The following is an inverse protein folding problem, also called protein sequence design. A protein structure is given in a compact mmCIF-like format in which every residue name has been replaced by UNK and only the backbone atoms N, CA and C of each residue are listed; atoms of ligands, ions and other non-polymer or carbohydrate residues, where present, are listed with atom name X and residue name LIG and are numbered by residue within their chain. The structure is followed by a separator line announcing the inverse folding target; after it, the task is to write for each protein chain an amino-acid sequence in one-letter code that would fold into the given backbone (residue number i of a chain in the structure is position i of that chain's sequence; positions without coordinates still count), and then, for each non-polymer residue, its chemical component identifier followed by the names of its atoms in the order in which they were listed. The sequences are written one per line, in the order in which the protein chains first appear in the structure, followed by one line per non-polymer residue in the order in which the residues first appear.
data_IF_107787182963
#
_entry.id   IF_107787182963
#
_cell.length_a   1.000
_cell.length_b   1.000
_cell.length_c   1.000
_cell.angle_alpha   90.00
_cell.angle_beta   90.00
_cell.angle_gamma   90.00
#
_symmetry.space_group_name_H-M   'P 1'
#
loop_
_entity.id
_entity.type
_entity.pdbx_description
1 polymer ?
#
# COMPACT_ATOMS: atom_id res chain seq x y z
N UNK A 1 35.17 -53.24 29.49
CA UNK A 1 34.29 -53.36 30.20
C UNK A 1 33.45 -51.93 29.50
N UNK A 2 32.59 -52.31 28.66
CA UNK A 2 31.38 -51.26 28.01
C UNK A 2 30.73 -50.50 28.84
N UNK A 3 30.47 -49.51 28.88
CA UNK A 3 29.67 -48.53 29.59
C UNK A 3 28.42 -48.76 29.25
N UNK A 4 27.52 -48.89 30.13
CA UNK A 4 25.72 -48.92 29.78
C UNK A 4 25.18 -47.47 28.99
N UNK A 5 25.25 -47.69 27.48
CA UNK A 5 24.79 -46.59 27.06
C UNK A 5 23.12 -46.27 27.12
N UNK A 6 22.61 -45.40 27.89
CA UNK A 6 21.43 -45.23 27.94
C UNK A 6 21.05 -43.85 26.56
N UNK A 7 19.95 -44.71 26.48
CA UNK A 7 19.08 -43.81 25.40
C UNK A 7 18.29 -42.92 26.00
N UNK A 8 18.36 -41.95 26.02
CA UNK A 8 17.66 -40.38 26.33
C UNK A 8 16.51 -40.07 24.74
N UNK A 9 15.45 -40.08 25.91
CA UNK A 9 14.06 -39.65 24.75
C UNK A 9 13.51 -38.76 25.48
N UNK A 10 13.00 -37.48 24.54
CA UNK A 10 12.36 -36.41 24.82
C UNK A 10 11.36 -36.59 23.52
N UNK A 11 10.07 -35.64 24.15
CA UNK A 11 8.84 -35.50 23.64
C UNK A 11 9.03 -33.89 23.33
N UNK A 12 9.12 -33.62 22.02
CA UNK A 12 8.67 -32.45 21.72
C UNK A 12 6.96 -31.97 20.92
N UNK A 13 6.19 -31.04 21.90
CA UNK A 13 4.87 -30.38 20.99
C UNK A 13 4.62 -30.69 19.25
N UNK A 14 3.89 -30.91 18.75
CA UNK A 14 3.85 -30.99 17.38
C UNK A 14 2.94 -29.14 17.38
N UNK A 15 3.61 -28.45 16.41
CA UNK A 15 3.17 -27.23 15.96
C UNK A 15 2.20 -27.16 15.04
N UNK A 16 1.50 -26.12 14.58
CA UNK A 16 0.43 -26.23 14.03
C UNK A 16 0.53 -25.43 12.83
N UNK A 17 1.14 -25.50 11.27
CA UNK A 17 1.03 -24.83 10.49
C UNK A 17 3.18 -25.33 10.03
N UNK A 18 3.28 -26.31 10.69
CA UNK A 18 4.54 -26.81 9.97
C UNK A 18 4.56 -27.61 9.10
N UNK A 19 5.03 -27.31 7.72
CA UNK A 19 5.12 -27.82 6.92
C UNK A 19 5.94 -29.08 6.27
N UNK A 20 7.15 -28.98 6.89
CA UNK A 20 7.96 -30.26 7.35
C UNK A 20 8.97 -29.99 8.52
N UNK A 21 9.44 -31.15 9.33
CA UNK A 21 10.08 -30.95 10.50
C UNK A 21 11.33 -32.30 10.00
N UNK A 22 12.62 -31.79 10.44
CA UNK A 22 13.83 -33.03 10.52
C UNK A 22 14.82 -32.64 11.46
N UNK A 23 14.96 -33.83 11.69
CA UNK A 23 15.87 -34.28 12.95
C UNK A 23 16.51 -35.40 13.01
N UNK A 24 18.11 -35.71 12.94
CA UNK A 24 18.95 -36.70 12.91
C UNK A 24 18.10 -37.66 14.03
N UNK A 25 17.72 -37.09 15.27
CA UNK A 25 17.48 -37.78 16.34
C UNK A 25 15.87 -38.38 16.36
N UNK A 26 15.18 -38.14 14.94
CA UNK A 26 13.77 -38.06 15.30
C UNK A 26 13.62 -39.99 15.06
N UNK A 27 12.70 -40.26 15.69
CA UNK A 27 12.44 -42.00 16.25
C UNK A 27 11.28 -42.24 15.83
N UNK A 28 10.18 -41.35 16.17
CA UNK A 28 8.96 -41.46 16.12
C UNK A 28 7.82 -40.00 15.90
N UNK A 29 6.50 -40.14 15.53
CA UNK A 29 5.88 -39.21 16.00
C UNK A 29 4.62 -39.81 16.67
N UNK A 30 3.52 -39.21 17.43
CA UNK A 30 2.16 -38.99 18.04
C UNK A 30 1.62 -38.51 17.73
N UNK A 31 0.24 -38.61 17.59
CA UNK A 31 -1.04 -38.10 17.52
C UNK A 31 -0.55 -36.38 18.35
N UNK A 32 0.18 -36.15 19.32
CA UNK A 32 0.55 -34.85 20.18
C UNK A 32 2.16 -34.17 19.72
N UNK A 33 2.71 -34.85 19.79
CA UNK A 33 4.37 -34.95 19.80
C UNK A 33 5.14 -35.96 19.14
N UNK A 34 6.69 -35.51 19.02
CA UNK A 34 7.49 -35.99 18.17
C UNK A 34 8.94 -36.42 18.98
N UNK A 35 9.08 -37.56 19.00
CA UNK A 35 9.86 -38.16 19.58
C UNK A 35 11.67 -37.68 19.47
N UNK A 36 12.41 -37.25 19.98
CA UNK A 36 13.69 -37.52 19.95
C UNK A 36 14.24 -38.04 20.64
N UNK A 37 15.43 -39.10 20.03
CA UNK A 37 16.12 -39.45 20.83
C UNK A 37 17.67 -40.21 20.42
N UNK A 38 18.48 -40.32 21.01
CA UNK A 38 19.82 -39.91 20.81
C UNK A 38 20.68 -40.42 21.71
N UNK A 39 22.33 -41.41 21.83
CA UNK A 39 22.40 -42.14 22.91
C UNK A 39 23.69 -41.07 23.18
N UNK A 40 23.83 -40.79 24.42
CA UNK A 40 24.91 -40.00 25.55
C UNK A 40 25.54 -40.92 26.48
N UNK A 41 26.81 -40.81 26.39
CA UNK A 41 27.57 -41.27 27.80
C UNK A 41 27.15 -40.74 28.92
N UNK A 42 27.55 -41.78 29.87
CA UNK A 42 27.63 -41.13 31.18
C UNK A 42 28.30 -39.98 31.31
N UNK A 43 28.13 -39.08 32.02
CA UNK A 43 28.90 -37.30 31.69
C UNK A 43 28.63 -36.22 30.83
N UNK A 44 28.21 -37.23 29.49
CA UNK A 44 28.65 -36.22 28.56
C UNK A 44 27.06 -35.31 28.36
N UNK A 45 27.08 -34.41 27.78
CA UNK A 45 26.58 -33.55 27.23
C UNK A 45 26.10 -33.69 25.60
N UNK A 46 25.01 -33.75 24.62
CA UNK A 46 24.78 -33.88 23.25
C UNK A 46 23.76 -33.26 22.96
N UNK A 47 24.58 -32.15 22.09
CA UNK A 47 23.22 -30.99 21.48
C UNK A 47 22.53 -31.84 20.64
N UNK A 48 21.19 -31.88 20.12
CA UNK A 48 19.95 -32.04 19.47
C UNK A 48 19.60 -31.13 18.67
N UNK A 49 20.07 -31.27 17.39
CA UNK A 49 19.43 -30.07 16.48
C UNK A 49 17.55 -30.35 16.10
N UNK A 50 16.97 -29.45 15.59
CA UNK A 50 15.68 -29.98 15.56
C UNK A 50 15.06 -28.67 14.42
N UNK A 51 14.68 -28.83 12.99
CA UNK A 51 14.39 -27.61 12.23
C UNK A 51 12.66 -27.79 12.34
N UNK A 52 12.04 -26.66 12.23
CA UNK A 52 10.63 -26.75 11.99
C UNK A 52 10.61 -26.26 10.75
N UNK A 53 10.49 -26.47 9.46
CA UNK A 53 10.09 -25.68 8.12
C UNK A 53 8.38 -25.30 8.32
N UNK A 54 8.47 -23.92 7.97
CA UNK A 54 6.50 -22.95 7.97
C UNK A 54 6.95 -22.38 6.79
N UNK A 55 6.02 -23.00 5.86
CA UNK A 55 5.44 -21.89 4.58
C UNK A 55 4.30 -20.84 5.68
N UNK A 56 4.85 -19.75 5.30
CA UNK A 56 4.02 -18.09 5.36
C UNK A 56 3.54 -18.25 4.16
N UNK A 57 2.06 -17.60 3.62
CA UNK A 57 1.39 -17.37 2.93
C UNK A 57 0.92 -16.33 3.15
N UNK A 58 1.57 -15.16 2.68
CA UNK A 58 1.06 -13.81 2.73
C UNK A 58 0.68 -12.65 1.68
N UNK A 59 -0.72 -12.56 1.89
CA UNK A 59 -1.56 -12.14 0.82
C UNK A 59 -1.97 -11.05 0.74
N UNK A 60 -1.30 -10.18 -0.17
CA UNK A 60 -1.30 -8.39 -0.63
C UNK A 60 -2.76 -8.12 -1.32
N UNK A 61 -3.37 -7.30 -0.92
CA UNK A 61 -4.41 -6.81 -2.14
C UNK A 61 -3.18 -5.30 -3.13
N UNK A 62 -3.16 -5.68 -4.11
CA UNK A 62 -2.51 -4.93 -4.49
C UNK A 62 -3.33 -3.48 -5.19
N UNK A 63 -4.52 -3.68 -5.80
CA UNK A 63 -5.10 -3.12 -5.88
C UNK A 63 -5.73 -1.29 -4.81
N UNK A 64 -5.35 -2.15 -3.43
CA UNK A 64 -5.89 -1.45 -2.73
C UNK A 64 -4.52 -0.66 -2.05
N UNK A 65 -3.33 -0.90 -2.45
CA UNK A 65 -2.12 -0.48 -1.55
C UNK A 65 -1.45 0.84 -2.02
N UNK A 66 -1.30 1.71 -1.46
CA UNK A 66 -0.47 3.13 -1.65
C UNK A 66 1.09 2.84 -1.73
N UNK A 67 1.51 3.89 -2.49
CA UNK A 67 3.04 4.00 -2.75
C UNK A 67 3.65 3.84 -1.90
N UNK A 68 3.77 3.72 -0.33
CA UNK A 68 4.12 3.74 0.85
C UNK A 68 4.01 2.07 1.15
N UNK A 69 3.30 1.44 0.74
CA UNK A 69 3.01 0.05 1.33
C UNK A 69 3.48 -0.42 0.18
N UNK A 70 3.64 -0.13 -1.44
CA UNK A 70 4.22 -0.66 -1.85
C UNK A 70 5.69 -0.81 -2.40
N UNK A 71 6.44 0.90 -2.00
CA UNK A 71 7.72 1.13 -1.70
C UNK A 71 8.46 0.51 -0.58
N UNK A 72 7.80 -0.33 0.37
CA UNK A 72 8.00 -1.05 1.75
C UNK A 72 8.27 -2.75 1.14
N UNK A 73 7.65 -2.94 0.29
CA UNK A 73 7.44 -4.14 -0.25
C UNK A 73 8.21 -4.92 -1.43
N UNK A 74 8.41 -3.84 -2.08
CA UNK A 74 9.68 -3.70 -3.21
C UNK A 74 10.78 -3.62 -2.26
N UNK A 75 11.01 -3.04 -1.16
CA UNK A 75 12.51 -3.36 -0.51
C UNK A 75 12.41 -4.32 0.56
N UNK A 76 11.59 -5.26 1.15
CA UNK A 76 11.35 -6.34 1.70
C UNK A 76 11.10 -7.78 1.25
N UNK A 77 11.32 -7.56 -0.40
CA UNK A 77 11.32 -8.92 -1.32
C UNK A 77 12.85 -9.07 -1.46
N UNK A 78 13.22 -10.33 -1.50
CA UNK A 78 14.54 -10.61 -2.12
C UNK A 78 14.41 -10.99 -3.78
N UNK A 79 13.59 -11.36 -4.45
CA UNK A 79 13.03 -11.14 -6.02
C UNK A 79 12.97 -10.13 -6.23
N UNK A 80 14.60 -9.78 -7.13
CA UNK A 80 14.67 -8.60 -7.61
C UNK A 80 13.53 -8.38 -9.08
N UNK A 81 12.52 -9.74 -9.41
CA UNK A 81 11.63 -8.84 -10.44
C UNK A 81 10.79 -8.66 -9.78
N UNK A 82 10.26 -8.99 -8.61
CA UNK A 82 8.88 -8.74 -8.10
C UNK A 82 9.32 -7.36 -7.44
N UNK A 83 10.66 -6.61 -6.85
CA UNK A 83 10.73 -5.63 -6.51
C UNK A 83 10.81 -4.57 -7.61
N UNK A 84 11.50 -5.05 -8.75
CA UNK A 84 11.14 -3.94 -9.88
C UNK A 84 9.64 -3.69 -9.97
N UNK A 85 8.63 -4.71 -10.41
CA UNK A 85 7.01 -4.25 -10.70
C UNK A 85 6.71 -4.32 -9.22
N UNK A 86 7.10 -3.41 -8.40
CA UNK A 86 6.20 -3.46 -6.64
C UNK A 86 6.57 -1.92 -6.82
N UNK A 87 8.40 -0.97 -7.43
CA UNK A 87 8.59 0.21 -7.41
C UNK A 87 7.80 0.52 -8.99
N UNK A 88 7.54 0.16 -10.34
CA UNK A 88 7.16 0.48 -10.51
C UNK A 88 5.45 0.99 -10.36
N UNK A 89 4.63 -0.15 -9.51
CA UNK A 89 3.70 -0.07 -9.21
C UNK A 89 3.53 1.32 -8.21
N UNK A 90 4.62 1.36 -7.73
CA UNK A 90 4.45 2.85 -6.59
C UNK A 90 4.53 3.88 -7.31
N UNK A 91 5.46 4.37 -7.82
CA UNK A 91 5.71 5.09 -9.12
C UNK A 91 4.33 5.72 -10.24
N UNK A 92 3.51 4.62 -10.47
CA UNK A 92 1.88 4.42 -10.64
C UNK A 92 1.06 5.28 -9.89
N UNK A 93 1.37 4.80 -8.88
CA UNK A 93 0.65 5.62 -7.85
C UNK A 93 0.72 6.88 -7.40
N UNK A 94 1.83 6.88 -7.44
CA UNK A 94 2.27 8.41 -6.79
C UNK A 94 1.73 9.32 -7.89
N UNK A 95 1.78 8.79 -9.22
CA UNK A 95 1.23 9.80 -10.63
C UNK A 95 -0.04 10.07 -10.17
N UNK A 96 -0.92 8.83 -10.24
CA UNK A 96 -2.39 8.85 -10.34
C UNK A 96 -2.77 9.92 -8.68
N UNK A 97 -1.93 9.36 -7.39
CA UNK A 97 -2.59 10.23 -6.20
C UNK A 97 -2.19 11.86 -6.55
N UNK A 98 -1.50 12.13 -7.52
CA UNK A 98 -0.96 13.45 -7.46
C UNK A 98 -1.95 14.53 -8.76
N UNK A 99 -2.41 13.44 -9.62
CA UNK A 99 -3.56 13.84 -10.51
C UNK A 99 -5.00 14.29 -9.52
N UNK A 100 -5.28 13.14 -8.66
CA UNK A 100 -6.79 13.35 -7.64
C UNK A 100 -6.76 14.38 -6.95
N UNK A 101 -5.19 14.59 -6.64
CA UNK A 101 -5.29 15.97 -5.69
C UNK A 101 -5.33 17.39 -6.41
N UNK A 102 -4.48 17.12 -7.56
CA UNK A 102 -4.89 18.35 -8.31
C UNK A 102 -6.21 18.44 -8.54
N UNK A 103 -6.95 17.62 -9.22
CA UNK A 103 -8.44 17.74 -9.47
C UNK A 103 -9.60 18.12 -8.25
N UNK A 104 -8.72 17.23 -6.95
CA UNK A 104 -9.68 18.30 -5.89
C UNK A 104 -9.79 19.48 -5.48
N UNK A 105 -8.44 19.93 -5.97
CA UNK A 105 -7.61 21.78 -5.82
C UNK A 105 -8.71 22.84 -6.83
N UNK A 106 -8.71 21.53 -7.90
CA UNK A 106 -9.37 22.59 -9.02
C UNK A 106 -10.79 22.76 -8.74
N UNK A 107 -11.80 21.66 -8.44
CA UNK A 107 -12.73 21.77 -8.26
C UNK A 107 -13.08 22.91 -6.45
N UNK A 108 -12.45 22.89 -5.69
CA UNK A 108 -12.18 23.75 -4.65
C UNK A 108 -12.24 25.12 -5.51
N UNK A 109 -11.44 25.14 -6.00
CA UNK A 109 -10.92 27.00 -6.44
C UNK A 109 -12.44 27.35 -7.55
N UNK A 110 -13.14 25.87 -8.10
CA UNK A 110 -14.27 26.28 -8.71
C UNK A 110 -15.24 26.86 -7.70
N UNK A 111 -15.67 25.85 -6.57
CA UNK A 111 -16.65 26.24 -5.33
C UNK A 111 -16.25 27.22 -5.13
N UNK A 112 -15.67 28.14 -4.04
CA UNK A 112 -14.38 29.05 -4.58
C UNK A 112 -15.02 30.63 -5.30
N UNK A 113 -14.82 30.28 -6.71
CA UNK A 113 -15.08 31.42 -7.15
C UNK A 113 -16.49 31.76 -7.78
N UNK A 114 -17.60 30.40 -7.42
CA UNK A 114 -18.80 30.37 -7.75
C UNK A 114 -19.70 31.31 -6.26
N UNK A 115 -18.79 30.68 -5.31
CA UNK A 115 -19.65 31.29 -4.42
C UNK A 115 -19.18 33.11 -3.83
N UNK A 116 -18.01 33.54 -4.50
CA UNK A 116 -18.21 34.54 -4.62
C UNK A 116 -18.79 35.42 -5.61
N UNK A 117 -18.85 35.04 -6.75
CA UNK A 117 -20.14 35.34 -8.16
C UNK A 117 -21.53 35.47 -7.08
N UNK A 118 -21.64 34.99 -6.10
CA UNK A 118 -23.34 35.07 -5.49
C UNK A 118 -22.97 36.05 -4.90
N UNK A 119 -22.08 36.19 -4.12
CA UNK A 119 -21.89 37.63 -3.14
C UNK A 119 -21.55 38.79 -3.89
N UNK A 120 -20.80 38.75 -5.42
CA UNK A 120 -20.80 40.05 -5.80
C UNK A 120 -22.01 40.28 -6.47
N UNK A 121 -23.57 39.33 -7.27
CA UNK A 121 -24.10 39.68 -8.04
C UNK A 121 -25.27 40.15 -6.49
N UNK A 122 -25.02 39.72 -5.24
CA UNK A 122 -25.43 40.55 -3.94
C UNK A 122 -25.66 42.12 -4.28
N UNK A 123 -24.21 42.01 -4.12
CA UNK A 123 -23.72 43.71 -3.67
C UNK A 123 -23.98 44.43 -4.88
N UNK A 124 -23.68 44.16 -6.49
CA UNK A 124 -24.52 44.66 -7.48
C UNK A 124 -26.25 45.54 -7.44
N UNK A 125 -26.75 43.73 -6.77
CA UNK A 125 -28.29 44.47 -6.45
C UNK A 125 -28.41 45.67 -5.52
N UNK A 126 -27.43 46.19 -4.62
CA UNK A 126 -27.60 47.01 -3.33
C UNK A 126 -27.01 48.02 -3.74
N UNK A 127 -26.23 48.06 -4.78
CA UNK A 127 -25.58 49.53 -4.78
C UNK A 127 -25.94 50.34 -6.59
N UNK A 128 -25.99 51.63 -6.33
CA UNK A 128 -26.41 52.14 -7.45
C UNK A 128 -25.90 51.81 -8.82
N UNK A 129 -26.46 51.34 -9.56
CA UNK A 129 -25.79 50.81 -11.33
C UNK A 129 -24.49 52.07 -11.98
N UNK A 130 -24.43 53.25 -11.70
CA UNK A 130 -23.69 53.87 -12.02
C UNK A 130 -22.38 54.29 -11.06
N UNK A 131 -22.33 53.97 -9.94
CA UNK A 131 -21.38 53.90 -9.41
C UNK A 131 -20.13 53.48 -9.57
N UNK A 132 -19.02 53.86 -9.13
CA UNK A 132 -17.66 53.16 -9.26
C UNK A 132 -17.68 52.09 -8.71
N UNK A 133 -18.22 51.87 -7.79
CA UNK A 133 -18.44 50.38 -7.02
C UNK A 133 -19.06 49.34 -8.00
N UNK A 134 -20.33 49.99 -8.39
CA UNK A 134 -20.62 48.38 -9.45
C UNK A 134 -20.09 47.84 -10.71
N UNK A 135 -19.41 49.08 -11.33
CA UNK A 135 -18.09 49.25 -12.42
C UNK A 135 -16.91 48.22 -11.54
N UNK A 136 -16.27 48.38 -10.11
CA UNK A 136 -15.08 47.19 -10.20
C UNK A 136 -16.08 46.21 -9.68
N UNK A 137 -16.81 46.00 -9.38
CA UNK A 137 -17.95 44.77 -9.01
C UNK A 137 -17.97 43.39 -10.67
N UNK A 138 -18.13 44.61 -11.41
CA UNK A 138 -18.63 43.97 -12.85
C UNK A 138 -17.18 43.50 -13.44
N UNK A 139 -15.82 44.39 -13.52
CA UNK A 139 -14.72 43.95 -13.69
C UNK A 139 -14.52 42.53 -12.90
N UNK A 140 -14.19 42.80 -11.45
CA UNK A 140 -14.30 41.84 -10.58
C UNK A 140 -14.79 39.98 -11.45
N UNK A 141 -16.12 40.43 -11.62
CA UNK A 141 -17.10 39.05 -12.30
C UNK A 141 -16.35 38.86 -13.72
N UNK A 142 -15.99 39.34 -14.05
CA UNK A 142 -15.30 39.57 -15.53
C UNK A 142 -14.06 38.50 -15.44
N UNK A 143 -13.44 38.86 -14.28
CA UNK A 143 -12.10 38.18 -14.28
C UNK A 143 -12.38 36.89 -13.47
N UNK A 144 -13.13 36.85 -12.81
CA UNK A 144 -13.65 35.52 -12.30
C UNK A 144 -14.05 34.18 -13.66
N UNK A 145 -14.97 34.60 -14.53
CA UNK A 145 -15.48 34.45 -15.50
C UNK A 145 -14.42 34.05 -16.51
N UNK A 146 -13.64 34.53 -16.46
CA UNK A 146 -11.59 34.20 -17.66
C UNK A 146 -11.15 32.94 -16.52
N UNK A 147 -10.92 33.11 -15.16
CA UNK A 147 -10.30 32.00 -14.47
C UNK A 147 -11.26 30.99 -14.38
N UNK A 148 -12.67 31.08 -14.05
CA UNK A 148 -13.47 29.48 -14.50
C UNK A 148 -13.42 29.36 -15.84
N UNK A 149 -12.88 29.67 -16.59
CA UNK A 149 -12.71 28.87 -17.89
C UNK A 149 -11.35 28.21 -18.41
N UNK A 150 -10.54 29.22 -17.88
CA UNK A 150 -9.19 28.70 -17.77
C UNK A 150 -9.23 26.94 -16.77
N UNK A 151 -10.03 27.50 -15.22
CA UNK A 151 -10.07 26.40 -14.73
C UNK A 151 -10.58 25.06 -14.95
N UNK A 152 -11.44 25.19 -16.11
CA UNK A 152 -12.55 24.24 -16.66
C UNK A 152 -11.52 23.51 -17.90
N UNK A 153 -10.79 23.81 -18.51
CA UNK A 153 -9.76 23.88 -19.20
C UNK A 153 -8.90 22.61 -17.96
N UNK A 154 -8.00 23.02 -17.19
CA UNK A 154 -7.46 22.51 -16.50
C UNK A 154 -7.97 21.76 -16.22
N UNK A 155 -8.82 21.31 -15.31
CA UNK A 155 -10.15 20.41 -15.11
C UNK A 155 -9.99 19.01 -15.92
N UNK A 156 -10.29 19.38 -17.23
CA UNK A 156 -10.36 18.37 -18.22
C UNK A 156 -8.66 17.86 -18.63
N UNK A 157 -8.29 18.74 -18.19
CA UNK A 157 -6.56 17.68 -18.45
C UNK A 157 -6.42 17.00 -16.87
N UNK A 158 -6.63 17.06 -16.33
CA UNK A 158 -6.27 16.68 -15.11
C UNK A 158 -7.21 15.25 -14.89
N UNK A 159 -8.13 15.30 -15.18
CA UNK A 159 -9.44 14.05 -15.41
C UNK A 159 -9.12 13.24 -16.35
N UNK A 160 -8.59 13.50 -17.61
CA UNK A 160 -7.66 12.65 -18.47
C UNK A 160 -6.48 12.19 -18.04
N UNK A 161 -5.97 12.79 -17.22
CA UNK A 161 -4.38 12.39 -16.37
C UNK A 161 -4.63 11.47 -15.53
N UNK A 162 -5.71 11.92 -14.89
CA UNK A 162 -6.14 10.77 -13.97
C UNK A 162 -6.56 9.50 -14.23
N UNK A 163 -7.03 9.34 -15.25
CA UNK A 163 -7.92 8.38 -16.10
C UNK A 163 -6.76 7.64 -16.81
N UNK A 164 -5.48 7.99 -17.50
CA UNK A 164 -4.68 7.41 -17.77
C UNK A 164 -3.79 6.90 -16.87
N UNK A 165 -3.55 7.73 -15.72
CA UNK A 165 -2.81 7.62 -14.20
C UNK A 165 -3.44 5.67 -14.09
N UNK A 166 -4.82 6.04 -13.58
CA UNK A 166 -5.85 4.94 -13.46
C UNK A 166 -5.75 3.71 -14.61
N UNK A 167 -5.56 3.72 -15.20
CA UNK A 167 -5.77 2.62 -16.17
C UNK A 167 -4.24 2.28 -16.13
N UNK A 168 -3.04 2.98 -15.93
CA UNK A 168 -1.55 2.32 -16.00
C UNK A 168 -1.57 1.78 -14.87
N UNK A 169 -1.95 2.16 -13.86
CA UNK A 169 -1.93 1.18 -12.41
C UNK A 169 -2.94 0.07 -12.89
N UNK A 170 -3.66 -0.02 -13.05
CA UNK A 170 -4.58 -1.24 -13.64
C UNK A 170 -3.91 -2.13 -14.22
N UNK A 171 -3.32 -1.60 -15.38
CA UNK A 171 -2.64 -2.48 -16.51
C UNK A 171 -1.58 -3.37 -15.53
N UNK A 172 -0.29 -2.42 -15.05
CA UNK A 172 0.68 -3.20 -14.40
C UNK A 172 -0.14 -4.20 -12.71
N UNK A 173 -1.22 -3.82 -12.07
CA UNK A 173 -1.64 -4.91 -11.15
C UNK A 173 -2.41 -5.64 -12.17
N UNK A 174 -2.79 -5.88 -13.42
CA UNK A 174 -3.04 -6.94 -14.22
C UNK A 174 -2.49 -7.82 -14.42
N UNK A 175 -1.16 -7.95 -14.77
CA UNK A 175 0.43 -7.82 -15.20
C UNK A 175 1.10 -8.62 -14.43
N UNK A 176 1.38 -8.53 -12.58
CA UNK A 176 1.90 -9.14 -11.86
C UNK A 176 1.65 -11.01 -11.87
#
# INVERSE_FOLDING_TARGET
MEMPRTYRSSAFPERLGIRDFRSDALRGTTATARRLTVKVAAKETQVVTAVDEMVRLEGYALADADETMLSRWSSATYDLTTAAKLSELALARIKATAAERRLADIDEEVGRISEEQGRIRQNLGAVPSQSKLATNYMRDMKDQEDALASLRTQRKKADAQLKQYGDSVGAIVRAF
#
